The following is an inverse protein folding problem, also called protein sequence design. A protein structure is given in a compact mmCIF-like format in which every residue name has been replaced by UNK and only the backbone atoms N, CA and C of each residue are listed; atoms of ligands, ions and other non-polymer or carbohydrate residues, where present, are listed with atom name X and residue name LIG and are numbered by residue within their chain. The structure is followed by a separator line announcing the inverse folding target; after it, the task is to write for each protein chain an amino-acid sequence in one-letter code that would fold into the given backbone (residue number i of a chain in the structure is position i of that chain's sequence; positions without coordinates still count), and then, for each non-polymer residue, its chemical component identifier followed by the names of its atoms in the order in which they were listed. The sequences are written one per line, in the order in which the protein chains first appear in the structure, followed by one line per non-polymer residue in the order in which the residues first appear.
data_IF_969774356958
#
_entry.id   IF_969774356958
#
_cell.length_a   1.000
_cell.length_b   1.000
_cell.length_c   1.000
_cell.angle_alpha   90.00
_cell.angle_beta   90.00
_cell.angle_gamma   90.00
#
_symmetry.space_group_name_H-M   'P 1'
#
loop_
_entity.id
_entity.type
_entity.pdbx_description
1 polymer ?
#
# COMPACT_ATOMS: atom_id res chain seq x y z
N UNK A 1 19.10 7.46 -14.38
CA UNK A 1 18.19 6.44 -13.84
C UNK A 1 18.51 5.71 -12.61
N UNK A 2 19.79 5.90 -12.35
CA UNK A 2 19.95 5.10 -10.69
C UNK A 2 19.20 5.68 -9.90
N UNK A 3 18.80 7.56 -9.13
CA UNK A 3 18.05 8.17 -8.46
C UNK A 3 17.18 7.76 -8.01
N UNK A 4 16.54 6.94 -9.30
CA UNK A 4 14.71 7.07 -8.81
C UNK A 4 14.75 5.27 -8.83
N UNK A 5 15.28 4.48 -9.26
CA UNK A 5 15.35 3.03 -8.66
C UNK A 5 15.75 3.23 -6.74
N UNK A 6 16.78 3.86 -6.23
CA UNK A 6 17.09 4.09 -5.17
C UNK A 6 15.93 4.93 -4.43
N UNK A 7 15.19 6.11 -4.85
CA UNK A 7 14.50 6.19 -4.05
C UNK A 7 13.13 5.61 -4.00
N UNK A 8 12.83 4.83 -4.84
CA UNK A 8 11.81 3.41 -4.57
C UNK A 8 12.19 2.50 -3.96
N UNK A 9 13.00 2.11 -4.00
CA UNK A 9 14.07 0.97 -3.10
C UNK A 9 13.98 1.89 -1.76
N UNK A 10 14.50 2.46 -0.92
CA UNK A 10 14.39 3.40 0.26
C UNK A 10 12.89 3.57 0.68
N UNK A 11 11.91 4.45 -0.01
CA UNK A 11 10.76 4.44 0.36
C UNK A 11 10.03 2.73 0.17
N UNK A 12 10.30 2.19 -0.21
CA UNK A 12 9.82 0.62 0.02
C UNK A 12 10.34 0.24 0.99
N UNK A 13 11.54 -0.11 1.20
CA UNK A 13 12.23 -0.48 2.83
C UNK A 13 11.28 -0.03 3.62
N UNK A 14 11.84 2.05 3.88
CA UNK A 14 11.04 2.27 4.93
C UNK A 14 9.79 1.41 5.39
N UNK A 15 9.23 1.97 4.37
CA UNK A 15 6.90 1.45 4.34
C UNK A 15 7.32 -0.16 5.18
N UNK A 16 8.31 -0.98 4.31
CA UNK A 16 8.16 -2.00 4.82
C UNK A 16 8.98 -2.27 6.51
N UNK A 17 9.74 -1.64 6.75
CA UNK A 17 10.51 -1.53 7.96
C UNK A 17 8.94 -1.22 9.10
N UNK A 18 8.70 -0.02 9.22
CA UNK A 18 7.88 1.31 9.83
C UNK A 18 6.45 0.43 9.84
N UNK A 19 6.04 -0.83 8.99
CA UNK A 19 4.51 -1.33 8.94
C UNK A 19 4.95 -2.75 9.78
N UNK A 20 6.21 -3.39 10.45
CA UNK A 20 6.68 -4.41 10.68
C UNK A 20 5.37 -5.22 11.65
N UNK A 21 5.91 -3.71 12.94
CA UNK A 21 4.91 -4.38 14.00
C UNK A 21 3.50 -4.31 13.56
N UNK A 22 2.80 -3.48 13.04
CA UNK A 22 1.52 -3.54 12.76
C UNK A 22 1.16 -5.01 11.53
N UNK A 23 1.81 -5.21 11.19
CA UNK A 23 2.03 -6.61 10.50
C UNK A 23 1.76 -7.85 11.28
N UNK A 24 2.54 -7.95 12.43
CA UNK A 24 2.42 -8.67 12.99
C UNK A 24 1.85 -8.76 13.79
N UNK A 25 0.96 -7.63 14.74
CA UNK A 25 -0.35 -7.13 15.19
C UNK A 25 -1.51 -7.44 14.71
N UNK A 26 -1.47 -7.10 13.30
CA UNK A 26 -3.38 -7.33 12.69
C UNK A 26 -3.10 -7.59 11.45
N UNK A 27 -3.13 -8.69 11.40
CA UNK A 27 -3.37 -9.92 10.44
C UNK A 27 -3.74 -9.00 8.62
N UNK A 28 -4.55 -8.31 8.70
CA UNK A 28 -5.27 -7.19 8.00
C UNK A 28 -4.25 -6.45 7.07
N UNK A 29 -3.18 -6.19 7.71
CA UNK A 29 -2.11 -5.64 7.43
C UNK A 29 -0.72 -6.19 7.19
N UNK A 30 -1.12 -7.55 6.54
CA UNK A 30 0.08 -8.60 6.23
C UNK A 30 0.01 -8.40 4.83
N UNK A 31 -0.91 -8.30 4.18
CA UNK A 31 -0.80 -8.66 2.76
C UNK A 31 -0.23 -7.11 2.41
N UNK A 32 -1.00 -5.84 2.62
CA UNK A 32 0.13 -4.99 2.54
C UNK A 32 1.47 -4.88 2.34
N UNK A 33 2.13 -5.49 3.91
CA UNK A 33 3.34 -5.43 4.06
C UNK A 33 4.25 -6.01 3.52
N UNK A 34 3.50 -7.38 2.88
CA UNK A 34 4.66 -8.38 2.08
C UNK A 34 4.08 -7.53 0.84
N UNK A 35 3.49 -6.53 0.05
CA UNK A 35 3.49 -6.13 -1.25
C UNK A 35 4.60 -5.05 -0.81
N UNK A 36 5.05 -4.59 -0.28
CA UNK A 36 6.03 -3.26 0.60
C UNK A 36 7.14 -4.50 0.21
N UNK A 37 7.84 -5.61 1.16
CA UNK A 37 8.77 -6.33 1.00
C UNK A 37 9.23 -6.64 -0.33
N UNK A 38 8.07 -7.46 -1.25
CA UNK A 38 8.32 -8.03 -2.12
C UNK A 38 8.67 -7.07 -3.34
N UNK A 39 7.73 -5.65 -3.03
CA UNK A 39 8.15 -4.51 -3.98
C UNK A 39 9.45 -4.06 -3.94
N UNK A 40 9.65 -3.95 -2.95
CA UNK A 40 11.67 -3.40 -2.19
C UNK A 40 12.76 -4.34 -2.82
N UNK A 41 12.31 -5.57 -2.54
CA UNK A 41 12.87 -6.96 -3.17
C UNK A 41 13.20 -6.36 -4.96
N UNK A 42 12.05 -6.39 -5.52
CA UNK A 42 12.11 -6.31 -7.10
C UNK A 42 12.69 -5.15 -7.74
N UNK A 43 13.10 -4.15 -6.87
CA UNK A 43 13.56 -2.75 -7.05
C UNK A 43 14.99 -2.79 -7.06
N UNK A 44 15.60 -3.39 -5.70
CA UNK A 44 16.89 -4.05 -5.40
C UNK A 44 17.48 -5.38 -6.62
N UNK A 45 16.90 -6.06 -7.26
CA UNK A 45 17.03 -6.57 -8.34
C UNK A 45 17.37 -6.12 -9.65
N UNK A 46 17.37 -4.62 -9.37
CA UNK A 46 17.46 -3.51 -10.53
C UNK A 46 18.56 -3.12 -11.06
N UNK A 47 19.82 -3.54 -9.74
CA UNK A 47 20.97 -3.05 -9.97
C UNK A 47 21.72 -1.82 -9.48
N UNK A 48 20.71 -1.36 -8.88
CA UNK A 48 21.05 0.42 -8.33
C UNK A 48 21.80 0.10 -7.14
N UNK A 49 21.59 -0.70 -6.35
CA UNK A 49 22.44 -0.89 -5.33
C UNK A 49 23.39 -1.75 -4.94
N UNK A 50 22.73 -2.75 -5.31
CA UNK A 50 23.67 -4.53 -5.82
C UNK A 50 23.94 -4.45 -7.18
N UNK A 51 25.03 -4.39 -7.90
CA UNK A 51 24.89 -4.62 -9.69
C UNK A 51 24.37 -5.99 -10.09
N UNK A 52 24.03 -5.86 -11.10
CA UNK A 52 23.06 -6.87 -11.67
C UNK A 52 23.87 -8.00 -11.67
N UNK A 53 24.99 -8.00 -12.37
CA UNK A 53 26.14 -8.80 -12.52
C UNK A 53 26.48 -10.01 -10.99
N UNK A 54 26.36 -9.36 -10.06
CA UNK A 54 26.68 -10.31 -8.74
C UNK A 54 25.35 -11.12 -8.25
N UNK A 55 24.45 -10.06 -8.74
CA UNK A 55 23.01 -10.74 -7.77
C UNK A 55 22.89 -12.10 -8.95
N UNK A 56 22.67 -11.69 -10.38
CA UNK A 56 22.83 -12.43 -11.32
C UNK A 56 23.84 -13.79 -11.00
N UNK A 57 24.64 -13.32 -11.20
CA UNK A 57 26.00 -14.49 -10.99
C UNK A 57 25.97 -15.46 -9.73
N UNK A 58 25.56 -15.12 -8.45
CA UNK A 58 24.89 -15.63 -7.45
C UNK A 58 23.94 -16.91 -7.92
N UNK A 59 23.16 -16.30 -8.52
CA UNK A 59 22.29 -17.30 -9.48
C UNK A 59 22.35 -18.42 -10.63
N UNK A 60 23.39 -17.87 -10.66
CA UNK A 60 24.22 -19.23 -11.91
C UNK A 60 24.58 -18.12 -13.04
N UNK A 61 24.30 -16.79 -13.22
CA UNK A 61 24.21 -16.00 -14.49
C UNK A 61 23.05 -16.65 -15.47
N UNK A 62 23.18 -15.98 -16.14
CA UNK A 62 22.19 -15.54 -17.64
C UNK A 62 20.90 -15.49 -17.60
N UNK A 63 20.83 -14.22 -17.23
CA UNK A 63 19.73 -13.25 -16.65
C UNK A 63 18.76 -14.14 -15.76
N UNK A 64 18.69 -15.07 -15.07
CA UNK A 64 17.81 -15.66 -14.23
C UNK A 64 16.90 -14.68 -13.01
N UNK A 65 18.24 -13.45 -12.73
CA UNK A 65 17.58 -12.49 -12.05
C UNK A 65 16.43 -11.78 -12.44
N UNK A 66 16.32 -11.38 -13.86
CA UNK A 66 15.60 -11.02 -14.92
C UNK A 66 13.75 -11.83 -14.30
N UNK A 67 13.58 -12.72 -14.34
CA UNK A 67 12.46 -13.99 -13.90
C UNK A 67 12.53 -13.03 -12.57
N UNK A 68 12.94 -13.70 -11.97
CA UNK A 68 12.93 -12.99 -10.45
C UNK A 68 12.37 -11.98 -10.10
N UNK A 69 13.24 -10.82 -10.84
CA UNK A 69 12.59 -9.25 -10.47
C UNK A 69 11.05 -9.68 -10.67
N UNK A 70 10.90 -10.31 -12.17
CA UNK A 70 9.62 -10.29 -12.69
C UNK A 70 8.45 -11.32 -11.26
N UNK A 71 8.79 -12.54 -10.74
CA UNK A 71 8.35 -12.49 -9.91
C UNK A 71 7.59 -11.92 -8.63
N UNK A 72 8.64 -11.34 -8.67
CA UNK A 72 8.88 -10.66 -6.96
C UNK A 72 7.90 -9.38 -6.78
N UNK A 73 8.38 -8.52 -8.35
CA UNK A 73 7.31 -7.18 -8.36
C UNK A 73 6.05 -7.55 -8.89
N UNK A 74 5.74 -8.48 -9.73
CA UNK A 74 4.14 -9.11 -10.02
C UNK A 74 3.31 -10.18 -8.10
N UNK A 75 4.11 -10.30 -7.79
CA UNK A 75 3.81 -10.84 -6.71
C UNK A 75 3.46 -9.32 -5.79
N UNK A 76 4.47 -8.64 -5.66
CA UNK A 76 4.01 -7.33 -5.01
C UNK A 76 2.75 -6.23 -5.24
N UNK A 77 2.62 -6.21 -6.35
CA UNK A 77 1.52 -5.82 -7.24
C UNK A 77 0.38 -6.50 -6.46
N UNK A 78 -0.06 -7.80 -6.49
CA UNK A 78 -1.00 -9.16 -6.38
C UNK A 78 -1.43 -8.64 -5.24
N UNK A 79 -0.30 -9.28 -4.54
CA UNK A 79 -1.02 -8.71 -3.02
C UNK A 79 -1.29 -7.34 -2.49
N UNK A 80 -1.18 -6.17 -3.00
CA UNK A 80 -1.26 -4.79 -3.24
C UNK A 80 -3.09 -5.39 -3.51
N UNK A 81 -3.53 -6.25 -4.36
CA UNK A 81 -5.01 -5.59 -5.28
C UNK A 81 -5.16 -6.84 -4.14
N UNK A 82 -5.22 -7.78 -3.46
CA UNK A 82 -5.40 -8.94 -2.45
C UNK A 82 -5.58 -8.04 -1.15
N UNK A 83 -4.62 -6.90 -1.20
CA UNK A 83 -5.43 -6.22 -0.05
C UNK A 83 -6.20 -4.81 0.11
N UNK A 84 -6.39 -4.65 -1.26
CA UNK A 84 -7.95 -3.46 -1.68
C UNK A 84 -9.45 -4.41 -1.31
N UNK A 85 -9.24 -5.82 -1.60
CA UNK A 85 -10.50 -6.37 -1.60
C UNK A 85 -11.78 -6.21 -0.71
N UNK A 86 -12.12 -6.55 0.37
CA UNK A 86 -12.97 -6.33 1.43
C UNK A 86 -13.00 -7.76 1.72
N UNK A 87 -12.63 -7.77 2.56
CA UNK A 87 -12.78 -9.30 3.30
C UNK A 87 -14.50 -9.86 3.40
N UNK A 88 -15.27 -8.98 3.25
CA UNK A 88 -16.68 -8.92 3.81
C UNK A 88 -17.80 -9.49 2.97
N UNK A 89 -17.54 -8.38 1.88
CA UNK A 89 -18.61 -8.64 0.90
C UNK A 89 -18.02 -9.79 -0.39
N UNK A 90 -17.38 -10.66 -0.35
CA UNK A 90 -16.89 -11.69 -1.28
C UNK A 90 -17.54 -12.96 -1.29
N UNK A 91 -18.33 -13.31 -1.30
CA UNK A 91 -18.89 -15.15 -1.53
C UNK A 91 -17.17 -15.69 -1.18
N UNK A 92 -17.17 -17.20 -0.57
CA UNK A 92 -15.87 -17.70 -0.91
C UNK A 92 -15.41 -18.13 -2.47
N UNK A 93 -14.58 -17.25 -2.35
CA UNK A 93 -14.02 -17.17 -3.59
C UNK A 93 -13.00 -18.51 -3.72
N UNK A 94 -13.30 -19.56 -4.66
CA UNK A 94 -12.76 -20.82 -5.01
C UNK A 94 -10.97 -19.83 -4.95
N UNK A 95 -10.15 -20.39 -4.24
CA UNK A 95 -8.63 -20.42 -4.47
C UNK A 95 -7.73 -20.38 -5.83
N UNK A 96 -8.48 -21.27 -6.51
CA UNK A 96 -8.31 -20.70 -8.09
C UNK A 96 -9.04 -19.63 -9.30
N UNK A 97 -10.34 -19.16 -8.50
CA UNK A 97 -10.19 -17.83 -8.67
C UNK A 97 -9.60 -16.66 -7.92
N UNK A 98 -8.88 -16.87 -7.43
CA UNK A 98 -8.50 -15.71 -6.11
C UNK A 98 -7.04 -15.89 -6.79
N UNK A 99 -5.90 -17.17 -6.97
CA UNK A 99 -5.03 -17.09 -7.60
C UNK A 99 -4.60 -17.36 -8.83
N UNK A 100 -5.77 -18.16 -9.48
CA UNK A 100 -5.56 -18.69 -11.33
C UNK A 100 -4.90 -17.53 -11.82
N UNK A 101 -5.47 -16.04 -11.86
CA UNK A 101 -4.84 -15.13 -12.78
C UNK A 101 -3.44 -15.09 -12.81
N UNK A 102 -2.91 -14.67 -11.21
CA UNK A 102 -1.54 -14.67 -11.00
C UNK A 102 -0.75 -15.91 -11.74
N UNK A 103 -1.13 -17.20 -11.39
CA UNK A 103 -0.62 -18.25 -11.90
C UNK A 103 -0.47 -18.75 -13.21
N UNK A 104 -1.25 -18.11 -14.08
CA UNK A 104 -1.36 -17.97 -15.57
C UNK A 104 -0.48 -16.70 -15.81
N UNK A 105 -0.55 -15.88 -15.47
CA UNK A 105 0.70 -14.33 -15.38
C UNK A 105 2.09 -15.35 -15.32
N UNK A 106 2.31 -16.09 -14.22
CA UNK A 106 3.31 -16.53 -13.91
C UNK A 106 4.16 -17.41 -14.50
N UNK A 107 3.09 -18.59 -14.92
CA UNK A 107 3.69 -19.40 -16.42
C UNK A 107 3.65 -18.68 -17.75
N UNK A 108 2.69 -18.31 -17.90
CA UNK A 108 2.93 -17.38 -19.19
C UNK A 108 4.20 -16.31 -19.33
N UNK A 109 5.12 -15.51 -18.33
CA UNK A 109 6.10 -15.04 -18.70
C UNK A 109 7.48 -16.08 -18.70
N UNK A 110 7.14 -17.12 -17.59
CA UNK A 110 8.40 -18.09 -17.44
C UNK A 110 8.69 -18.86 -18.30
N UNK A 111 7.02 -19.45 -19.25
CA UNK A 111 7.18 -20.61 -20.46
C UNK A 111 7.94 -19.33 -21.38
N UNK A 112 7.64 -18.09 -21.85
CA UNK A 112 8.43 -16.88 -22.39
C UNK A 112 9.76 -17.13 -22.40
N UNK A 113 9.84 -16.97 -21.21
CA UNK A 113 11.39 -16.83 -20.93
C UNK A 113 12.62 -17.94 -20.77
N UNK A 114 11.96 -19.30 -20.73
CA UNK A 114 12.95 -20.32 -20.68
C UNK A 114 13.01 -19.91 -22.43
N UNK A 115 12.35 -19.70 -23.39
CA UNK A 115 12.59 -19.60 -25.04
C UNK A 115 13.45 -18.79 -25.27
N UNK A 116 14.20 -17.94 -24.75
CA UNK A 116 14.70 -17.03 -24.81
C UNK A 116 16.21 -17.14 -24.79
N UNK A 117 16.86 -17.17 -26.03
CA UNK A 117 18.55 -17.74 -25.70
C UNK A 117 18.65 -16.11 -25.19
N UNK A 118 19.09 -16.53 -23.81
CA UNK A 118 19.69 -15.36 -22.57
C UNK A 118 21.15 -15.01 -22.92
N UNK A 119 21.97 -15.68 -23.92
CA UNK A 119 23.39 -14.56 -23.40
C UNK A 119 23.85 -14.61 -22.34
N UNK A 120 25.01 -13.77 -22.39
CA UNK A 120 25.37 -13.11 -20.95
C UNK A 120 24.91 -12.03 -20.67
N UNK A 121 24.96 -12.28 -18.65
CA UNK A 121 23.85 -11.21 -17.89
C UNK A 121 24.19 -9.60 -18.66
N UNK A 122 23.02 -9.35 -18.67
CA UNK A 122 22.49 -7.59 -19.08
C UNK A 122 21.40 -6.79 -18.36
N UNK A 123 22.09 -5.57 -18.05
CA UNK A 123 21.16 -4.68 -17.23
C UNK A 123 19.79 -4.27 -17.70
N UNK A 124 20.38 -4.55 -19.06
CA UNK A 124 18.88 -3.92 -20.51
C UNK A 124 18.75 -5.27 -20.77
N UNK A 125 18.73 -6.68 -20.43
CA UNK A 125 18.14 -7.91 -21.05
C UNK A 125 16.92 -8.20 -22.14
N UNK A 126 15.94 -7.11 -21.92
CA UNK A 126 14.87 -7.33 -22.76
C UNK A 126 14.95 -6.47 -24.44
N UNK A 127 15.64 -5.36 -23.76
CA UNK A 127 16.43 -4.21 -24.76
C UNK A 127 16.95 -4.97 -25.88
N UNK A 128 18.31 -5.50 -25.03
CA UNK A 128 19.27 -6.63 -26.00
C UNK A 128 19.07 -7.57 -26.60
N UNK A 129 17.86 -7.95 -26.24
CA UNK A 129 16.75 -9.26 -27.15
C UNK A 129 15.49 -9.21 -27.39
N UNK A 130 15.31 -7.99 -28.28
CA UNK A 130 14.26 -7.34 -28.66
C UNK A 130 13.71 -8.30 -29.69
N UNK A 131 14.42 -8.36 -30.95
CA UNK A 131 14.94 -9.29 -32.15
C UNK A 131 13.92 -10.43 -31.48
N UNK A 132 14.08 -11.24 -30.37
CA UNK A 132 13.42 -12.33 -30.37
C UNK A 132 11.99 -12.02 -29.41
N UNK A 133 11.16 -12.47 -30.15
CA UNK A 133 9.52 -12.57 -29.72
C UNK A 133 9.15 -13.02 -28.44
N UNK A 134 10.39 -14.12 -28.07
CA UNK A 134 9.89 -14.73 -26.78
C UNK A 134 10.38 -13.51 -25.55
N UNK A 135 11.64 -12.69 -26.01
CA UNK A 135 11.93 -11.62 -24.75
C UNK A 135 10.56 -10.70 -25.17
N UNK A 136 9.92 -10.40 -26.22
CA UNK A 136 8.85 -8.96 -26.62
C UNK A 136 7.35 -9.43 -25.19
N UNK A 137 7.37 -11.21 -25.56
CA UNK A 137 6.40 -11.94 -25.03
C UNK A 137 6.20 -11.61 -23.17
N UNK A 138 7.42 -12.25 -23.07
CA UNK A 138 8.09 -12.19 -21.50
C UNK A 138 7.73 -11.14 -21.13
N UNK A 139 8.59 -9.90 -21.59
CA UNK A 139 8.18 -8.75 -20.75
C UNK A 139 6.87 -8.58 -20.98
N UNK A 140 5.73 -8.55 -21.84
CA UNK A 140 4.27 -7.96 -22.01
C UNK A 140 3.64 -8.38 -21.15
N UNK A 141 3.98 -10.10 -21.02
CA UNK A 141 2.80 -10.66 -20.08
C UNK A 141 2.64 -9.88 -18.62
N UNK A 142 3.93 -9.81 -18.24
CA UNK A 142 4.05 -9.21 -16.37
C UNK A 142 3.49 -7.59 -16.78
N UNK A 143 3.75 -7.01 -17.87
CA UNK A 143 3.57 -5.44 -18.26
C UNK A 143 2.10 -5.54 -18.42
N UNK A 144 1.11 -6.24 -18.88
CA UNK A 144 -0.16 -6.30 -19.02
C UNK A 144 -1.18 -7.17 -17.65
N UNK A 145 -0.12 -7.50 -16.67
CA UNK A 145 -0.58 -8.30 -15.74
C UNK A 145 -0.20 -6.54 -14.12
N UNK A 146 0.46 -6.38 -14.70
CA UNK A 146 0.74 -4.98 -13.68
C UNK A 146 -0.29 -3.48 -14.13
N UNK A 147 -0.46 -3.57 -15.74
CA UNK A 147 -1.86 -2.58 -16.30
C UNK A 147 -3.28 -2.99 -15.29
N UNK A 148 -3.51 -4.68 -15.58
CA UNK A 148 -4.69 -4.94 -14.88
C UNK A 148 -4.68 -4.33 -13.14
N UNK A 149 -4.09 -4.43 -12.65
CA UNK A 149 -3.79 -4.56 -11.38
C UNK A 149 -3.75 -2.64 -10.94
N UNK A 150 -3.59 -2.07 -11.67
CA UNK A 150 -2.87 -0.93 -11.70
C UNK A 150 -4.59 -0.01 -12.46
N UNK A 151 -5.11 -0.17 -13.14
CA UNK A 151 -6.27 -0.03 -13.49
C UNK A 151 -7.61 -0.77 -12.47
N UNK A 152 -7.23 -1.22 -11.70
CA UNK A 152 -8.01 -2.04 -10.70
C UNK A 152 -8.29 -1.11 -9.48
N UNK A 153 -6.77 -0.47 -9.10
CA UNK A 153 -6.53 -0.25 -7.89
C UNK A 153 -7.09 1.67 -8.43
N UNK A 154 -7.34 2.15 -9.47
CA UNK A 154 -7.73 3.50 -9.86
C UNK A 154 -9.02 3.72 -9.50
N UNK A 155 -9.81 2.18 -10.49
CA UNK A 155 -11.05 1.88 -10.05
C UNK A 155 -11.69 2.37 -8.98
N UNK A 156 -10.87 1.14 -8.02
CA UNK A 156 -11.11 1.03 -6.65
C UNK A 156 -11.21 2.29 -5.74
N UNK A 157 -10.05 3.09 -5.94
CA UNK A 157 -10.37 4.16 -5.56
C UNK A 157 -10.79 5.65 -6.55
N UNK A 158 -12.12 5.04 -7.43
CA UNK A 158 -13.08 5.94 -7.72
C UNK A 158 -14.06 7.05 -6.60
N UNK A 159 -14.63 5.67 -6.29
CA UNK A 159 -15.86 6.10 -5.28
C UNK A 159 -15.58 6.99 -3.77
N UNK A 160 -14.50 6.77 -3.15
CA UNK A 160 -14.00 7.63 -2.38
C UNK A 160 -14.32 9.39 -2.53
N UNK A 161 -14.65 10.06 -2.04
CA UNK A 161 -13.91 11.77 -2.19
C UNK A 161 -13.07 12.01 -1.11
N UNK A 162 -12.28 10.43 -0.42
CA UNK A 162 -11.95 11.27 0.27
C UNK A 162 -10.49 11.46 -0.29
N UNK A 163 -9.28 12.74 0.20
CA UNK A 163 -8.10 12.99 -0.36
C UNK A 163 -7.41 11.95 -0.41
N UNK A 164 -7.43 11.58 1.09
CA UNK A 164 -6.71 10.17 0.60
C UNK A 164 -6.54 9.24 0.10
N UNK A 165 -7.28 9.38 -0.76
CA UNK A 165 -6.84 8.36 -1.87
C UNK A 165 -6.56 8.06 -3.39
N UNK A 166 -5.86 9.98 -3.26
CA UNK A 166 -5.46 10.94 -4.34
C UNK A 166 -3.49 10.21 -4.63
N UNK A 167 -3.52 9.91 -3.40
CA UNK A 167 -1.62 9.01 -4.26
C UNK A 167 -2.29 7.78 -4.80
N UNK A 168 -3.38 6.88 -4.94
CA UNK A 168 -3.34 5.62 -5.73
C UNK A 168 -4.37 5.80 -6.78
N UNK A 169 -4.37 7.10 -7.24
CA UNK A 169 -5.44 7.22 -8.43
C UNK A 169 -4.40 7.57 -9.38
N UNK A 170 -3.24 8.54 -8.77
CA UNK A 170 -2.44 8.72 -9.83
C UNK A 170 -1.46 8.10 -9.97
N UNK A 171 -1.30 7.55 -8.52
CA UNK A 171 0.16 6.61 -8.97
C UNK A 171 -0.31 5.50 -9.94
N UNK A 172 -1.17 5.00 -9.12
CA UNK A 172 -2.54 3.43 -10.12
C UNK A 172 -2.34 4.10 -12.04
N UNK A 173 -2.43 5.03 -12.16
CA UNK A 173 -2.49 5.95 -13.75
C UNK A 173 -1.34 6.10 -14.07
N UNK A 174 -0.30 6.42 -13.57
CA UNK A 174 1.30 7.26 -14.05
C UNK A 174 1.72 5.49 -14.07
N UNK A 175 1.80 4.39 -13.49
CA UNK A 175 1.82 2.96 -13.46
C UNK A 175 1.63 2.08 -14.54
N UNK A 176 0.19 2.04 -14.73
CA UNK A 176 -0.65 2.39 -15.77
C UNK A 176 -0.19 2.96 -17.46
N UNK A 177 0.49 3.62 -17.57
CA UNK A 177 0.68 4.80 -18.47
C UNK A 177 2.11 4.15 -19.13
N UNK A 178 2.91 4.23 -17.74
CA UNK A 178 4.31 3.23 -17.87
C UNK A 178 4.33 2.41 -18.77
N UNK A 179 3.67 1.20 -18.24
CA UNK A 179 3.53 -0.24 -18.29
C UNK A 179 2.95 0.02 -20.15
N UNK A 180 2.00 0.83 -20.14
CA UNK A 180 1.79 0.48 -21.78
C UNK A 180 2.43 1.12 -22.76
N UNK A 181 3.85 2.26 -22.38
CA UNK A 181 4.15 3.07 -23.26
C UNK A 181 5.55 1.83 -23.43
N UNK A 182 5.85 1.04 -22.54
CA UNK A 182 6.87 -0.05 -22.33
C UNK A 182 6.45 -1.11 -23.25
N UNK A 183 5.32 -1.89 -23.02
CA UNK A 183 4.39 -2.42 -24.31
C UNK A 183 4.60 -1.90 -25.25
N UNK A 184 4.45 -0.90 -25.86
CA UNK A 184 4.33 -0.67 -27.01
C UNK A 184 5.51 -0.04 -28.18
N UNK A 185 6.51 0.35 -26.92
CA UNK A 185 7.88 0.21 -27.23
C UNK A 185 8.60 -1.11 -27.86
N UNK A 186 8.12 -1.85 -26.98
CA UNK A 186 8.74 -3.24 -27.21
C UNK A 186 8.45 -4.07 -28.67
N UNK A 187 6.74 -3.64 -28.66
CA UNK A 187 6.44 -4.09 -30.22
C UNK A 187 7.04 -3.37 -31.08
N UNK A 188 6.68 -2.08 -31.00
CA UNK A 188 7.70 -1.08 -32.35
C UNK A 188 8.80 -1.60 -32.31
N UNK A 189 10.34 -1.63 -31.21
CA UNK A 189 11.51 -2.12 -31.53
C UNK A 189 11.67 -3.23 -32.12
N UNK A 190 10.69 -4.24 -31.87
CA UNK A 190 10.78 -5.71 -32.66
C UNK A 190 10.42 -5.80 -34.03
N UNK A 191 9.09 -5.04 -34.38
CA UNK A 191 8.27 -5.03 -35.54
C UNK A 191 9.30 -4.04 -36.26
N UNK A 192 9.66 -2.72 -35.87
CA UNK A 192 9.23 -1.56 -36.96
C UNK A 192 10.84 -1.30 -36.92
N UNK A 193 11.56 -1.43 -35.96
CA UNK A 193 13.08 -0.96 -35.46
C UNK A 193 13.52 0.02 -35.84
N UNK A 194 12.75 1.24 -35.28
CA UNK A 194 12.96 2.69 -35.42
C UNK A 194 14.34 3.08 -35.17
N UNK A 195 15.34 4.06 -35.72
CA UNK A 195 16.06 4.85 -35.44
C UNK A 195 16.55 4.79 -33.67
N UNK A 196 17.85 4.39 -33.34
CA UNK A 196 17.98 4.15 -31.98
C UNK A 196 17.92 5.22 -31.32
N UNK A 197 17.98 6.69 -31.63
CA UNK A 197 17.59 7.96 -31.00
C UNK A 197 16.20 8.16 -30.24
N UNK A 198 15.17 7.56 -31.55
CA UNK A 198 13.41 7.57 -31.09
C UNK A 198 13.31 6.21 -30.03
N UNK A 199 14.05 5.30 -30.68
CA UNK A 199 14.00 3.63 -29.48
C UNK A 199 14.37 4.23 -28.48
N UNK A 200 15.39 4.90 -27.82
CA UNK A 200 15.94 4.91 -26.71
C UNK A 200 15.10 6.15 -25.96
N UNK A 201 14.46 7.03 -26.86
CA UNK A 201 13.89 8.02 -26.11
C UNK A 201 12.38 7.54 -25.54
N UNK A 202 11.96 6.59 -26.49
CA UNK A 202 10.89 5.74 -25.75
C UNK A 202 10.51 5.07 -24.94
N UNK A 203 11.89 4.40 -24.95
CA UNK A 203 12.11 3.63 -23.08
C UNK A 203 12.49 4.23 -22.04
N UNK A 204 13.30 5.35 -22.36
CA UNK A 204 13.58 6.64 -21.46
C UNK A 204 12.09 6.92 -20.59
N UNK A 205 11.08 7.17 -21.63
CA UNK A 205 9.61 7.84 -20.61
C UNK A 205 9.43 6.36 -19.86
N UNK A 206 9.47 5.22 -19.77
CA UNK A 206 8.94 3.92 -18.72
C UNK A 206 9.40 4.43 -17.33
N UNK A 207 10.86 4.46 -17.02
CA UNK A 207 11.25 4.48 -15.35
C UNK A 207 10.26 5.87 -14.57
N UNK A 208 10.38 7.13 -15.33
CA UNK A 208 9.82 8.26 -14.93
C UNK A 208 8.50 7.77 -14.25
N UNK A 209 7.55 7.22 -15.07
CA UNK A 209 5.90 7.05 -15.21
C UNK A 209 5.81 5.92 -14.33
N UNK A 210 6.78 5.05 -14.40
CA UNK A 210 5.99 3.97 -13.32
C UNK A 210 6.81 3.99 -12.45
N UNK A 211 8.25 4.08 -11.94
CA UNK A 211 8.36 4.32 -10.52
C UNK A 211 7.99 5.27 -10.09
N UNK A 212 7.96 6.69 -10.34
CA UNK A 212 6.86 7.70 -9.79
C UNK A 212 5.48 7.09 -9.52
N UNK A 213 4.77 6.43 -10.06
CA UNK A 213 3.71 6.14 -9.83
C UNK A 213 3.92 4.81 -8.47
N UNK A 214 4.69 3.77 -8.52
CA UNK A 214 5.26 3.07 -7.63
C UNK A 214 5.21 4.20 -6.07
N UNK A 215 6.54 4.70 -6.01
CA UNK A 215 6.72 6.08 -4.82
C UNK A 215 4.98 6.68 -4.18
N UNK A 216 4.58 6.88 -5.29
CA UNK A 216 3.37 7.23 -4.87
C UNK A 216 2.22 6.62 -4.10
N UNK A 217 2.26 5.43 -4.57
CA UNK A 217 1.41 4.15 -4.54
C UNK A 217 1.52 4.26 -3.19
N UNK A 218 3.39 3.62 -2.59
CA UNK A 218 3.55 3.37 -1.43
C UNK A 218 3.77 4.61 -0.38
N UNK A 219 3.98 5.66 -0.74
CA UNK A 219 3.38 6.98 0.08
C UNK A 219 2.00 7.26 0.31
N UNK A 220 1.09 6.54 -0.81
CA UNK A 220 -0.10 6.41 0.01
C UNK A 220 -0.81 5.45 1.14
N UNK A 221 -0.09 4.27 1.09
CA UNK A 221 0.07 3.15 1.85
C UNK A 221 0.47 4.01 3.60
N UNK A 222 1.70 4.50 3.31
CA UNK A 222 2.76 5.11 4.24
C UNK A 222 1.54 6.20 4.90
N UNK A 223 0.94 7.11 4.09
CA UNK A 223 0.13 8.26 4.95
C UNK A 223 -1.07 7.21 5.57
N UNK A 224 -1.43 6.14 5.30
CA UNK A 224 -3.04 6.00 6.01
C UNK A 224 -1.96 5.56 7.43
N UNK A 225 -0.78 4.61 7.62
CA UNK A 225 0.25 4.30 8.36
C UNK A 225 -0.24 5.43 9.31
N UNK A 226 0.61 6.58 8.60
CA UNK A 226 1.28 7.82 9.84
C UNK A 226 -0.24 8.19 10.48
N UNK A 227 -1.36 8.45 9.78
CA UNK A 227 -2.29 9.16 9.84
C UNK A 227 -2.97 8.29 11.13
N UNK A 228 -3.44 7.02 10.87
CA UNK A 228 -3.69 5.97 11.94
C UNK A 228 -2.70 6.29 13.51
N UNK A 229 -1.42 6.31 13.47
CA UNK A 229 -0.25 6.50 14.65
C UNK A 229 -0.60 7.86 15.14
N UNK A 230 -0.68 8.99 14.26
CA UNK A 230 -1.04 10.25 14.88
C UNK A 230 -2.58 10.51 16.01
N UNK A 231 -3.34 9.66 15.09
CA UNK A 231 -4.60 9.25 15.26
C UNK A 231 -4.78 8.23 17.13
N UNK A 232 -4.02 6.82 17.16
CA UNK A 232 -3.54 6.39 18.03
C UNK A 232 -3.24 7.13 19.17
N UNK A 233 -1.84 8.27 18.78
CA UNK A 233 -1.62 8.96 19.74
C UNK A 233 -2.01 9.91 20.60
N UNK A 234 -2.92 10.71 19.76
CA UNK A 234 -3.65 12.06 19.92
C UNK A 234 -4.59 11.50 21.24
N UNK A 235 -5.04 9.53 20.91
CA UNK A 235 -6.52 9.38 21.54
C UNK A 235 -5.76 9.22 22.96
N UNK A 236 -4.55 8.60 23.27
CA UNK A 236 -3.74 7.87 23.96
C UNK A 236 -3.39 9.28 25.03
N UNK A 237 -2.93 10.33 24.15
CA UNK A 237 -2.59 11.96 24.96
C UNK A 237 -3.90 12.34 25.84
N UNK A 238 -5.06 12.51 25.12
CA UNK A 238 -6.41 12.61 25.73
C UNK A 238 -6.84 11.94 26.48
N UNK A 239 -6.92 10.51 26.79
CA UNK A 239 -6.76 9.48 28.10
C UNK A 239 -6.21 9.75 29.11
N UNK A 240 -4.78 9.97 28.81
CA UNK A 240 -3.77 10.44 29.71
C UNK A 240 -4.26 11.73 30.51
N UNK A 241 -4.69 12.71 29.65
CA UNK A 241 -4.91 14.00 30.08
C UNK A 241 -5.73 13.84 31.16
N UNK A 242 -6.89 13.22 30.45
CA UNK A 242 -8.38 13.18 31.57
C UNK A 242 -8.24 12.81 32.71
N UNK A 243 -7.71 11.23 32.39
CA UNK A 243 -7.25 10.43 33.70
C UNK A 243 -6.62 11.79 34.72
N UNK A 244 -5.50 11.94 34.25
CA UNK A 244 -4.41 13.22 35.24
C UNK A 244 -5.34 14.15 35.63
N UNK A 245 -6.33 14.77 34.93
CA UNK A 245 -7.42 15.96 35.66
C UNK A 245 -8.41 15.64 36.59
N UNK A 246 -8.87 13.98 36.02
CA UNK A 246 -9.73 13.55 37.41
C UNK A 246 -8.95 13.07 38.50
N UNK A 247 -7.56 12.69 38.32
CA UNK A 247 -7.33 12.19 39.59
C UNK A 247 -6.77 13.85 40.03
N UNK A 248 -6.05 14.87 39.69
CA UNK A 248 -6.18 16.28 40.13
C UNK A 248 -7.02 16.62 41.24
N UNK A 249 -8.56 16.78 40.84
CA UNK A 249 -9.97 16.86 41.02
C UNK A 249 -10.24 15.98 41.85
N UNK A 250 -9.86 14.81 42.43
CA UNK A 250 -10.22 13.99 43.85
C UNK A 250 -11.83 13.12 42.88
N UNK A 251 -11.40 12.94 41.50
CA UNK A 251 -12.64 11.90 41.02
C UNK A 251 -12.11 10.96 40.57
N UNK A 252 -12.88 9.96 41.16
CA UNK A 252 -12.44 8.18 41.18
C UNK A 252 -12.32 7.89 39.47
N UNK A 253 -10.99 8.22 39.46
CA UNK A 253 -10.23 7.02 38.00
C UNK A 253 -10.51 5.99 37.92
N UNK A 254 -11.41 5.26 36.87
CA UNK A 254 -11.05 3.50 36.74
C UNK A 254 -9.93 3.26 36.76
N UNK A 255 -9.04 1.86 37.01
CA UNK A 255 -8.41 1.35 36.93
C UNK A 255 -7.86 1.07 35.26
N UNK A 256 -6.94 2.12 34.80
CA UNK A 256 -7.44 2.37 33.49
C UNK A 256 -5.69 0.62 33.63
N UNK A 257 -6.49 -0.23 32.53
CA UNK A 257 -5.47 -1.64 32.10
C UNK A 257 -4.82 -0.61 30.63
N UNK A 258 -3.85 -1.37 30.58
CA UNK A 258 -2.95 -1.05 29.48
C UNK A 258 -3.39 -1.23 28.02
N UNK A 259 -4.66 -2.64 28.50
CA UNK A 259 -5.28 -2.52 27.11
C UNK A 259 -6.46 -1.73 26.41
N UNK A 260 -6.90 -1.02 27.69
CA UNK A 260 -7.73 0.46 27.58
C UNK A 260 -6.76 1.99 27.17
N UNK A 261 -5.69 2.09 27.45
CA UNK A 261 -4.53 2.93 26.82
C UNK A 261 -4.36 2.84 25.34
N UNK A 262 -3.58 1.74 25.57
CA UNK A 262 -3.44 1.26 23.99
C UNK A 262 -3.59 0.29 23.22
N UNK A 263 -4.92 -0.37 23.53
CA UNK A 263 -5.97 -1.29 22.83
C UNK A 263 -7.01 -0.72 22.04
N UNK A 264 -7.99 -1.50 21.13
CA UNK A 264 -8.64 -0.96 20.38
C UNK A 264 -10.06 -0.09 21.71
N UNK A 265 -10.05 -0.29 22.03
CA UNK A 265 -11.05 0.33 23.37
C UNK A 265 -10.94 1.75 23.49
N UNK A 266 -9.79 2.10 23.16
CA UNK A 266 -9.56 3.55 23.30
C UNK A 266 -10.35 4.76 23.13
N UNK A 267 -11.34 4.21 21.94
CA UNK A 267 -12.66 5.62 21.81
C UNK A 267 -13.13 5.23 22.92
N UNK A 268 -14.25 3.93 23.35
CA UNK A 268 -14.41 3.70 24.42
C UNK A 268 -14.05 4.17 25.47
N UNK A 269 -12.76 3.78 26.19
CA UNK A 269 -12.16 4.41 27.23
C UNK A 269 -12.23 5.65 27.38
N UNK A 270 -11.76 6.71 26.03
CA UNK A 270 -11.94 8.18 25.97
C UNK A 270 -13.45 8.38 26.54
N UNK A 271 -14.30 8.01 25.91
CA UNK A 271 -15.68 8.14 26.18
C UNK A 271 -16.08 8.19 27.49
N UNK A 272 -16.27 6.89 28.25
CA UNK A 272 -16.19 6.69 29.35
C UNK A 272 -15.57 7.48 30.32
N UNK A 273 -14.67 7.94 29.97
CA UNK A 273 -14.02 9.09 30.80
C UNK A 273 -14.52 10.42 30.70
N UNK A 274 -14.48 10.72 29.76
CA UNK A 274 -15.32 11.80 29.35
C UNK A 274 -17.30 12.10 29.92
N UNK A 275 -17.43 11.57 29.94
CA UNK A 275 -18.91 11.12 30.69
C UNK A 275 -18.99 11.09 31.85
N UNK A 276 -17.81 10.08 32.67
CA UNK A 276 -18.17 10.28 34.31
C UNK A 276 -17.26 11.48 34.99
N UNK A 277 -15.76 12.57 33.86
CA UNK A 277 -15.78 14.12 34.27
C UNK A 277 -17.07 14.96 34.35
N UNK A 278 -18.18 14.82 33.36
CA UNK A 278 -18.88 15.63 32.94
C UNK A 278 -19.99 15.80 34.04
N UNK A 279 -20.28 13.98 34.48
CA UNK A 279 -21.65 13.84 35.73
C UNK A 279 -21.02 14.52 37.09
N UNK A 280 -19.69 14.65 37.17
CA UNK A 280 -18.98 14.92 38.57
C UNK A 280 -19.42 16.39 38.64
N UNK A 281 -18.84 17.10 37.56
CA UNK A 281 -19.27 18.63 37.14
C UNK A 281 -20.21 19.34 37.10
N UNK A 282 -21.36 18.31 36.84
CA UNK A 282 -22.71 18.67 36.67
C UNK A 282 -23.42 18.20 38.39
N UNK A 283 -22.54 17.36 38.74
CA UNK A 283 -23.56 17.14 40.16
C UNK A 283 -22.93 18.55 41.19
N UNK A 284 -21.93 19.36 40.96
CA UNK A 284 -21.36 20.44 41.53
C UNK A 284 -20.21 19.85 42.74
N UNK A 285 -19.68 18.66 41.99
CA UNK A 285 -18.52 18.18 42.90
C UNK A 285 -17.45 18.55 42.46
N UNK A 286 -17.15 18.61 41.17
CA UNK A 286 -16.00 19.21 40.69
C UNK A 286 -16.17 21.01 40.02
N UNK A 287 -15.20 21.99 40.77
CA UNK A 287 -15.22 22.93 39.95
C UNK A 287 -14.10 23.31 38.67
N UNK A 288 -14.41 22.93 37.69
CA UNK A 288 -13.14 23.11 36.58
C UNK A 288 -12.50 24.52 36.48
N UNK A 289 -10.97 24.57 36.97
CA UNK A 289 -10.14 25.41 36.44
C UNK A 289 -10.06 25.93 34.85
N UNK A 290 -9.51 26.77 34.70
CA UNK A 290 -9.49 27.50 33.31
C UNK A 290 -8.46 26.31 32.51
N UNK A 291 -7.68 25.99 33.12
CA UNK A 291 -6.94 24.72 32.49
C UNK A 291 -7.57 23.29 32.21
N UNK A 292 -8.14 23.30 33.04
CA UNK A 292 -8.84 21.86 32.89
C UNK A 292 -10.06 21.80 32.09
N UNK A 293 -10.93 22.94 32.01
CA UNK A 293 -11.73 23.06 30.76
C UNK A 293 -11.24 22.87 29.35
N UNK A 294 -9.84 23.59 29.02
CA UNK A 294 -9.25 23.76 28.14
C UNK A 294 -9.19 22.01 27.95
N UNK A 295 -8.47 21.24 28.95
CA UNK A 295 -8.23 20.09 28.22
C UNK A 295 -9.60 18.76 27.89
N UNK A 296 -10.35 19.30 28.49
CA UNK A 296 -11.60 18.78 28.64
C UNK A 296 -12.65 18.93 27.15
N UNK A 297 -12.15 20.58 26.70
CA UNK A 297 -12.54 20.71 25.43
C UNK A 297 -11.97 19.86 24.04
N UNK A 298 -10.93 20.02 24.89
CA UNK A 298 -9.86 19.38 23.63
C UNK A 298 -10.25 18.07 23.61
N UNK A 299 -10.18 17.22 24.64
CA UNK A 299 -10.60 15.67 24.47
C UNK A 299 -11.79 15.50 23.95
N UNK A 300 -13.17 15.77 23.94
CA UNK A 300 -14.11 16.30 23.38
C UNK A 300 -14.10 16.60 21.70
N UNK A 301 -13.36 17.43 21.59
CA UNK A 301 -13.02 18.04 20.12
C UNK A 301 -12.12 16.92 19.20
N UNK A 302 -11.71 15.94 20.23
CA UNK A 302 -10.98 14.33 19.79
C UNK A 302 -11.99 13.44 19.28
N UNK A 303 -12.81 13.57 20.55
CA UNK A 303 -13.67 12.10 20.78
C UNK A 303 -15.03 12.96 19.28
N UNK A 304 -15.40 13.82 19.01
CA UNK A 304 -16.24 14.26 18.38
C UNK A 304 -16.00 13.90 17.15
N UNK A 305 -14.49 14.38 16.80
CA UNK A 305 -14.53 14.11 15.21
C UNK A 305 -13.85 12.65 15.00
N UNK A 306 -13.72 11.56 15.67
CA UNK A 306 -13.53 10.36 15.65
C UNK A 306 -15.08 9.65 15.83
N UNK A 307 -15.92 10.08 16.47
CA UNK A 307 -17.59 9.41 16.22
C UNK A 307 -18.04 9.93 15.02
N UNK A 308 -17.71 11.31 14.31
CA UNK A 308 -18.37 11.81 13.16
C UNK A 308 -17.57 10.46 12.12
N UNK A 309 -16.17 10.42 12.07
CA UNK A 309 -15.41 9.74 11.05
C UNK A 309 -15.69 8.51 11.02
N UNK A 310 -16.57 7.67 12.31
CA UNK A 310 -16.75 6.50 12.01
C UNK A 310 -18.50 6.31 12.02
N UNK A 311 -19.14 7.18 12.23
CA UNK A 311 -20.25 7.50 11.48
C UNK A 311 -20.69 7.42 9.94
N UNK A 312 -19.72 9.00 9.38
CA UNK A 312 -19.15 8.54 7.97
C UNK A 312 -19.02 7.58 7.34
N UNK A 313 -18.24 6.52 8.26
CA UNK A 313 -17.69 5.46 7.46
C UNK A 313 -18.90 4.01 7.65
N UNK A 314 -19.23 4.61 8.47
CA UNK A 314 -20.97 3.31 8.53
C UNK A 314 -21.82 4.11 7.48
N UNK A 315 -22.17 4.94 7.08
CA UNK A 315 -23.22 5.62 6.13
C UNK A 315 -22.94 5.72 4.73
N UNK A 316 -21.20 5.84 3.95
CA UNK A 316 -20.52 4.98 3.46
C UNK A 316 -20.90 3.60 2.50
N UNK A 317 -21.63 3.13 3.71
CA UNK A 317 -21.93 1.31 3.50
C UNK A 317 -23.20 1.46 3.10
N UNK A 318 -23.73 1.32 1.83
CA UNK A 318 -24.86 1.66 1.71
C UNK A 318 -25.34 0.47 2.26
N UNK A 319 -26.71 1.07 2.92
CA UNK A 319 -27.85 0.65 3.68
C UNK A 319 -28.63 -0.72 2.70
N UNK A 320 -27.90 -1.98 2.88
CA UNK A 320 -28.92 -3.16 2.30
C UNK A 320 -29.94 -3.08 2.51
N UNK A 321 -31.21 -2.30 1.91
CA UNK A 321 -32.53 -2.80 1.88
C UNK A 321 -32.32 -4.47 2.27
N UNK A 322 -32.72 -4.61 3.38
CA UNK A 322 -33.38 -5.80 3.64
C UNK A 322 -34.51 -5.84 2.72
N UNK A 323 -34.63 -6.36 1.30
CA UNK A 323 -36.01 -6.55 1.62
C UNK A 323 -35.77 -8.23 1.47
N UNK A 324 -36.73 -8.46 2.33
CA UNK A 324 -37.13 -9.73 2.43
C UNK A 324 -38.49 -10.23 1.20
N UNK A 325 -38.20 -11.64 1.31
CA UNK A 325 -39.46 -12.21 0.36
C UNK A 325 -40.45 -11.86 -0.66
N UNK A 326 -39.74 -12.82 -1.40
CA UNK A 326 -40.46 -14.05 -2.30
C UNK A 326 -39.79 -14.69 -2.96
#
# INVERSE_FOLDING_TARGET
MGAIHTAAFITLALVFLLRTRSAIVNPRARLSWMASGFGALAVLTLGSIIPVEIMDGALGGNNVLYLVQNFLASLGFWLLVLSTVPEHDAAPMTPLRRYGPMMVVFAGFTIAFVNIDRRATSTTFIHDHIEQLSAVLCASIYLVGIVVISVRLVLAARPSRSASYWPFRIGGALCTVGAVNEIVWLFIGHFIQPEASIQAAGYAAFDPLFYSGVILIVAGIASFTVRKWIRDTRMTIAIRRLARTMAAADVPVPELSRQDVYGDNRLMTAYDLLIRFRDEELAGRVTLGPHDRRVVTNAEAVLTRELESSQATSEAQPRRTRTDAR
#
